data_IF_744239665837
#
_entry.id   IF_744239665837
#
_cell.length_a   1.000
_cell.length_b   1.000
_cell.length_c   1.000
_cell.angle_alpha   90.00
_cell.angle_beta   90.00
_cell.angle_gamma   90.00
#
_symmetry.space_group_name_H-M   'P 1'
#
loop_
_entity.id
_entity.type
_entity.pdbx_description
1 polymer ?
#
# COMPACT_ATOMS: atom_id res chain seq x y z
N UNK A 1 11.74 -11.19 7.73
CA UNK A 1 10.71 -11.61 7.32
C UNK A 1 9.39 -12.52 7.86
N UNK A 2 8.35 -11.97 7.58
CA UNK A 2 7.03 -12.93 7.85
C UNK A 2 6.63 -14.32 7.00
N UNK A 3 7.45 -15.43 8.12
CA UNK A 3 7.01 -16.85 6.78
C UNK A 3 5.54 -17.02 6.86
N UNK A 4 4.78 -18.08 6.21
CA UNK A 4 3.83 -18.65 6.36
C UNK A 4 3.45 -18.90 7.33
N UNK A 5 4.43 -19.51 8.02
CA UNK A 5 4.31 -20.76 9.15
C UNK A 5 4.24 -19.53 10.62
N UNK A 6 5.12 -18.45 10.04
CA UNK A 6 4.76 -17.66 11.79
C UNK A 6 2.79 -17.12 12.02
N UNK A 7 1.95 -17.62 11.18
CA UNK A 7 0.88 -17.06 11.30
C UNK A 7 0.07 -17.67 12.88
N UNK A 8 -0.40 -16.95 13.43
CA UNK A 8 -0.62 -16.96 15.01
C UNK A 8 0.21 -17.72 15.94
N UNK A 9 1.31 -16.75 15.70
CA UNK A 9 2.79 -17.82 16.83
C UNK A 9 2.56 -16.61 17.85
N UNK A 10 2.47 -15.76 17.37
CA UNK A 10 2.03 -14.16 18.67
C UNK A 10 0.59 -13.68 18.33
N UNK A 11 0.39 -12.68 19.62
CA UNK A 11 -0.92 -11.97 19.62
C UNK A 11 -1.07 -10.85 18.05
N UNK A 12 -2.29 -11.05 17.63
CA UNK A 12 -2.66 -10.09 16.82
C UNK A 12 -2.01 -8.63 17.18
N UNK A 13 -2.38 -7.90 16.07
CA UNK A 13 -2.10 -6.29 16.32
C UNK A 13 -3.80 -6.03 16.52
N UNK A 14 -3.48 -5.31 18.09
CA UNK A 14 -4.52 -4.63 18.79
C UNK A 14 -5.64 -4.05 17.99
N UNK A 15 -5.22 -3.01 17.20
CA UNK A 15 -6.29 -2.16 16.53
C UNK A 15 -6.66 -3.26 15.25
N UNK A 16 -6.27 -3.81 14.59
CA UNK A 16 -6.51 -4.64 13.44
C UNK A 16 -7.07 -6.26 13.86
N UNK A 17 -7.19 -6.02 14.97
CA UNK A 17 -7.47 -7.55 15.53
C UNK A 17 -8.46 -7.98 14.63
N UNK A 18 -10.19 -7.48 15.06
CA UNK A 18 -11.47 -7.89 14.62
C UNK A 18 -10.94 -8.46 12.67
N UNK A 19 -10.40 -7.25 11.84
CA UNK A 19 -10.19 -7.47 10.65
C UNK A 19 -8.94 -8.90 9.98
N UNK A 20 -8.11 -8.83 11.29
CA UNK A 20 -7.08 -10.36 11.45
C UNK A 20 -8.02 -11.67 11.23
N UNK A 21 -8.50 -11.18 12.35
CA UNK A 21 -9.15 -12.44 12.92
C UNK A 21 -10.66 -13.07 11.40
N UNK A 22 -10.80 -12.14 11.08
CA UNK A 22 -11.80 -12.63 10.16
C UNK A 22 -11.02 -13.32 8.49
N UNK A 23 -9.89 -12.90 8.33
CA UNK A 23 -9.40 -13.06 7.27
C UNK A 23 -8.23 -14.43 7.49
N UNK A 24 -7.95 -14.95 9.10
CA UNK A 24 -7.62 -15.78 9.53
C UNK A 24 -8.02 -17.45 9.17
N UNK A 25 -9.44 -16.50 9.66
CA UNK A 25 -10.84 -17.95 9.85
C UNK A 25 -11.01 -18.56 8.18
N UNK A 26 -10.99 -17.20 7.24
CA UNK A 26 -11.34 -17.77 5.64
C UNK A 26 -10.15 -18.37 5.21
N UNK A 27 -8.87 -17.86 5.63
CA UNK A 27 -7.67 -18.85 5.25
C UNK A 27 -7.59 -20.52 5.50
N UNK A 28 -8.21 -20.33 7.29
CA UNK A 28 -8.29 -21.68 7.63
C UNK A 28 -9.57 -22.47 7.54
N UNK A 29 -10.51 -22.03 6.58
CA UNK A 29 -11.57 -22.57 6.27
C UNK A 29 -11.25 -23.05 4.96
N UNK A 30 -10.42 -22.14 4.01
CA UNK A 30 -10.01 -23.10 2.61
C UNK A 30 -9.25 -24.23 2.90
N UNK A 31 -8.49 -23.83 4.07
CA UNK A 31 -7.26 -25.03 4.30
C UNK A 31 -8.06 -26.15 4.83
N UNK A 32 -9.52 -26.46 5.79
CA UNK A 32 -9.85 -27.33 6.15
C UNK A 32 -10.68 -28.12 5.17
N UNK A 33 -11.16 -26.93 3.89
CA UNK A 33 -12.31 -27.64 2.85
C UNK A 33 -11.11 -28.53 2.13
N UNK A 34 -10.10 -28.37 1.66
CA UNK A 34 -9.36 -28.83 0.86
C UNK A 34 -8.76 -30.35 1.99
N UNK A 35 -8.63 -30.09 2.84
CA UNK A 35 -8.31 -31.78 4.05
C UNK A 35 -9.29 -32.79 3.92
N UNK A 36 -10.56 -32.47 4.17
CA UNK A 36 -11.80 -32.81 4.48
C UNK A 36 -12.54 -33.52 2.96
N UNK A 37 -12.33 -32.52 2.25
CA UNK A 37 -13.30 -32.59 0.51
C UNK A 37 -12.05 -32.52 -0.68
N UNK A 38 -11.23 -32.86 -0.13
CA UNK A 38 -10.43 -32.55 -1.36
C UNK A 38 -10.63 -31.55 -2.36
N UNK A 39 -10.75 -30.26 -1.67
CA UNK A 39 -11.01 -29.28 -2.91
C UNK A 39 -9.80 -28.60 -3.24
N UNK A 40 -9.26 -27.76 -4.02
CA UNK A 40 -8.06 -26.92 -4.33
C UNK A 40 -8.53 -25.25 -4.25
N UNK A 41 -8.94 -25.24 -2.93
CA UNK A 41 -8.78 -23.63 -2.50
C UNK A 41 -7.33 -23.54 -2.06
N UNK A 42 -6.48 -22.38 -2.65
CA UNK A 42 -5.39 -21.55 -2.36
C UNK A 42 -5.60 -20.46 -1.77
N UNK A 43 -5.51 -20.00 -0.32
CA UNK A 43 -5.39 -18.57 -0.09
C UNK A 43 -3.91 -18.11 -0.24
N UNK A 44 -4.40 -16.50 -0.62
CA UNK A 44 -2.62 -15.89 -1.05
C UNK A 44 -2.93 -14.40 0.29
N UNK A 45 -1.88 -14.15 0.42
CA UNK A 45 -1.60 -13.13 1.85
C UNK A 45 -0.86 -12.23 0.72
N UNK A 46 -1.51 -11.40 0.73
CA UNK A 46 -0.64 -10.07 -0.17
C UNK A 46 -0.13 -8.96 0.73
N UNK A 47 0.79 -8.21 0.89
CA UNK A 47 1.44 -6.64 1.26
C UNK A 47 0.74 -5.61 0.48
N UNK A 48 1.38 -4.71 0.97
CA UNK A 48 0.31 -3.51 0.60
C UNK A 48 0.70 -2.99 -0.69
N UNK A 49 -0.61 -3.19 -1.50
CA UNK A 49 -0.93 -2.99 -2.34
C UNK A 49 -1.02 -1.33 -3.10
N UNK A 50 -0.78 -1.57 -4.00
CA UNK A 50 -1.05 0.43 -4.62
C UNK A 50 -0.81 0.63 -6.11
N UNK A 51 -1.36 1.28 -7.11
CA UNK A 51 -2.25 1.36 -8.03
C UNK A 51 -2.82 2.18 -8.76
N UNK A 52 -3.28 2.10 -10.02
CA UNK A 52 -4.91 2.85 -10.75
C UNK A 52 -5.59 2.65 -9.59
N UNK A 53 -6.78 3.38 -9.63
CA UNK A 53 -7.94 3.66 -8.80
C UNK A 53 -7.65 3.38 -7.38
N UNK A 54 -6.41 3.64 -6.99
CA UNK A 54 -6.71 3.38 -5.42
C UNK A 54 -6.93 4.77 -4.93
N UNK A 55 -7.23 4.85 -3.54
CA UNK A 55 -7.77 5.84 -2.65
C UNK A 55 -6.90 7.45 -2.21
N UNK A 56 -6.97 8.08 -2.98
CA UNK A 56 -6.33 9.54 -2.66
C UNK A 56 -6.73 10.33 -1.91
N UNK A 57 -7.48 9.97 -0.63
CA UNK A 57 -8.28 10.90 0.17
C UNK A 57 -7.38 10.84 1.19
N UNK A 58 -7.25 12.20 1.75
CA UNK A 58 -5.84 12.88 2.74
C UNK A 58 -6.16 12.35 3.83
N UNK A 59 -7.58 11.59 4.36
CA UNK A 59 -7.83 11.48 5.93
C UNK A 59 -7.54 9.72 5.87
N UNK A 60 -8.24 9.26 4.78
CA UNK A 60 -8.46 7.79 4.83
C UNK A 60 -8.25 7.09 3.91
N UNK A 61 -6.51 7.43 3.01
CA UNK A 61 -6.18 7.09 2.36
C UNK A 61 -5.12 5.97 2.90
N UNK A 62 -3.65 4.75 2.29
CA UNK A 62 -3.03 4.37 2.59
C UNK A 62 -1.89 5.54 2.59
N UNK A 63 -0.97 5.09 3.13
CA UNK A 63 0.77 6.02 3.38
C UNK A 63 1.45 6.34 1.84
N UNK A 64 1.14 5.49 0.75
CA UNK A 64 1.63 5.80 -0.81
C UNK A 64 0.85 7.05 -1.12
N UNK A 65 -0.65 6.66 -1.71
CA UNK A 65 -1.28 7.76 -2.42
C UNK A 65 -1.47 8.90 -1.64
N UNK A 66 -1.73 8.65 -0.34
CA UNK A 66 -1.66 10.00 0.50
C UNK A 66 -0.52 10.93 0.38
N UNK A 67 0.84 10.40 0.20
CA UNK A 67 2.05 11.14 -0.01
C UNK A 67 2.28 11.76 -1.30
N UNK A 68 1.92 10.95 -2.86
CA UNK A 68 1.52 11.29 -3.83
C UNK A 68 0.59 12.63 -3.64
N UNK A 69 -0.76 12.49 -3.50
CA UNK A 69 -1.40 13.74 -3.18
C UNK A 69 -0.76 14.90 -2.53
N UNK A 70 -0.64 14.82 -1.51
CA UNK A 70 0.05 15.56 -0.51
C UNK A 70 0.94 16.81 -1.34
N UNK A 71 2.46 16.11 -1.91
CA UNK A 71 3.23 16.42 -2.55
C UNK A 71 3.23 17.30 -3.72
N UNK A 72 2.32 16.23 -4.39
CA UNK A 72 1.44 16.89 -5.41
C UNK A 72 0.77 18.57 -5.50
N UNK A 73 -0.32 18.21 -4.20
CA UNK A 73 -0.71 19.86 -3.89
C UNK A 73 0.43 20.53 -3.79
N UNK A 74 1.34 20.73 -2.70
CA UNK A 74 2.42 21.32 -2.30
C UNK A 74 3.26 22.21 -3.49
N UNK A 75 3.41 20.85 -4.18
CA UNK A 75 4.23 21.73 -5.49
C UNK A 75 3.17 23.01 -6.34
N UNK A 76 2.09 22.42 -6.29
CA UNK A 76 1.08 23.59 -7.24
C UNK A 76 1.19 24.67 -6.27
N UNK A 77 0.89 24.42 -4.71
CA UNK A 77 0.99 25.85 -4.04
C UNK A 77 2.41 26.94 -4.17
N UNK A 78 3.71 25.98 -4.29
CA UNK A 78 5.13 26.52 -4.39
C UNK A 78 5.11 26.99 -5.99
N UNK A 79 4.69 26.28 -6.67
CA UNK A 79 4.37 26.90 -8.51
C UNK A 79 3.33 27.81 -8.43
N UNK A 80 2.38 28.42 -8.07
CA UNK A 80 0.93 28.97 -7.76
C UNK A 80 0.09 28.31 -9.05
N UNK A 81 0.25 27.09 -8.97
CA UNK A 81 -0.43 26.59 -10.30
C UNK A 81 -1.76 26.02 -8.90
N UNK A 82 -2.92 27.53 -9.23
CA UNK A 82 -4.55 27.53 -8.52
C UNK A 82 -5.30 26.18 -9.37
N UNK A 83 -5.02 26.61 -10.76
CA UNK A 83 -5.70 25.39 -11.44
C UNK A 83 -5.61 23.89 -11.20
N UNK A 84 -4.56 23.34 -11.18
CA UNK A 84 -4.46 22.05 -10.58
C UNK A 84 -4.72 21.38 -9.22
N UNK A 85 -4.67 22.57 -8.38
CA UNK A 85 -5.54 22.46 -7.00
C UNK A 85 -6.82 22.71 -7.15
N UNK A 86 -7.56 23.27 -7.81
CA UNK A 86 -8.73 23.28 -7.63
C UNK A 86 -9.17 22.41 -7.90
N UNK A 87 -8.83 22.18 -9.04
CA UNK A 87 -8.87 20.59 -10.29
C UNK A 87 -9.25 19.64 -9.26
N UNK A 88 -8.08 19.22 -8.86
CA UNK A 88 -7.64 18.22 -7.67
C UNK A 88 -8.88 18.42 -6.93
N UNK A 89 -9.49 19.18 -5.53
CA UNK A 89 -10.16 19.58 -5.04
C UNK A 89 -11.62 19.11 -5.50
N UNK A 90 -11.79 19.28 -7.06
CA UNK A 90 -13.16 18.87 -7.16
C UNK A 90 -13.32 17.81 -7.49
N UNK A 91 -12.17 17.06 -7.79
CA UNK A 91 -12.26 15.60 -7.92
C UNK A 91 -11.96 14.84 -6.90
N UNK A 92 -11.77 15.68 -5.54
CA UNK A 92 -11.79 14.50 -4.42
C UNK A 92 -11.65 15.34 -3.13
N UNK A 93 -13.15 16.09 -2.68
CA UNK A 93 -13.13 17.41 -1.93
C UNK A 93 -12.55 16.72 -0.77
N UNK A 94 -12.19 17.77 0.32
CA UNK A 94 -11.37 17.54 1.14
C UNK A 94 -12.70 17.86 2.39
N UNK A 95 -13.00 17.53 3.69
CA UNK A 95 -13.83 18.22 4.83
C UNK A 95 -15.00 19.28 3.72
N UNK A 96 -15.48 18.54 2.69
CA UNK A 96 -16.86 19.45 2.12
C UNK A 96 -15.98 20.99 1.18
N UNK A 97 -14.41 21.58 1.37
CA UNK A 97 -13.65 21.92 0.69
C UNK A 97 -13.23 21.22 -0.73
N UNK A 98 -13.57 22.20 -1.81
CA UNK A 98 -14.22 21.76 -3.33
C UNK A 98 -13.11 22.84 -4.11
N UNK A 99 -12.57 22.65 -5.44
CA UNK A 99 -12.26 23.76 -5.88
C UNK A 99 -12.93 24.90 -6.24
N UNK A 100 -14.08 25.00 -5.90
CA UNK A 100 -14.98 26.62 -6.18
C UNK A 100 -15.17 27.50 -4.66
N UNK A 101 -14.36 26.44 -3.18
CA UNK A 101 -14.33 27.31 -2.39
C UNK A 101 -13.71 28.51 -2.58
N UNK A 102 -13.05 29.23 -1.29
CA UNK A 102 -12.76 30.71 -1.09
C UNK A 102 -10.89 29.95 -1.22
N UNK A 103 -10.22 30.49 -1.57
CA UNK A 103 -8.54 30.54 -1.53
C UNK A 103 -8.14 30.06 -0.14
N UNK A 104 -8.51 31.25 0.88
CA UNK A 104 -8.29 30.91 2.22
C UNK A 104 -9.04 29.78 2.95
N UNK A 105 -10.01 29.12 2.59
CA UNK A 105 -10.08 27.89 2.84
C UNK A 105 -9.61 26.84 2.22
N UNK A 106 -9.55 26.89 0.96
CA UNK A 106 -8.51 25.90 0.49
C UNK A 106 -6.84 25.63 1.67
N UNK A 107 -6.28 27.18 1.18
CA UNK A 107 -5.02 27.18 2.48
C UNK A 107 -5.81 26.53 3.87
N UNK A 108 -6.32 26.73 4.62
CA UNK A 108 -6.90 26.06 5.58
C UNK A 108 -6.49 25.14 5.95
N UNK A 109 -7.46 24.26 4.61
CA UNK A 109 -7.59 22.76 5.05
C UNK A 109 -6.39 21.99 4.67
N UNK A 110 -5.58 22.44 3.57
CA UNK A 110 -4.43 21.75 3.22
C UNK A 110 -3.66 21.94 4.30
N UNK A 111 -3.53 22.85 4.91
CA UNK A 111 -2.31 23.17 6.18
C UNK A 111 -2.88 22.31 7.44
N UNK A 112 -3.94 21.97 7.50
CA UNK A 112 -4.18 21.05 8.57
C UNK A 112 -3.92 19.30 8.17
N UNK A 113 -3.57 19.30 6.75
CA UNK A 113 -3.15 18.07 6.85
C UNK A 113 -1.38 18.15 6.28
N UNK A 114 -1.44 19.47 6.74
CA UNK A 114 0.44 19.47 6.63
C UNK A 114 0.61 19.78 5.21
N UNK A 115 0.16 20.44 4.53
CA UNK A 115 0.43 20.95 2.72
C UNK A 115 0.28 22.63 3.24
N UNK A 116 1.33 23.18 3.13
CA UNK A 116 1.90 24.37 2.65
C UNK A 116 2.71 24.72 1.85
N UNK A 117 3.26 26.04 1.59
CA UNK A 117 3.62 26.75 0.67
C UNK A 117 5.13 26.45 1.49
N UNK A 118 5.64 26.21 2.39
CA UNK A 118 6.66 26.34 3.20
C UNK A 118 7.59 24.77 3.24
N UNK A 119 6.28 23.89 3.00
CA UNK A 119 6.74 22.28 3.10
C UNK A 119 5.37 21.46 3.01
N UNK A 120 5.73 19.99 3.08
CA UNK A 120 4.53 19.42 3.51
C UNK A 120 5.65 18.64 4.78
N UNK A 121 4.36 18.49 5.80
CA UNK A 121 4.65 17.38 7.15
C UNK A 121 4.04 16.23 6.86
N UNK A 122 4.73 15.21 7.20
CA UNK A 122 4.68 13.95 6.97
C UNK A 122 4.32 13.19 8.32
N UNK A 123 3.30 12.62 8.99
CA UNK A 123 3.06 12.10 10.21
C UNK A 123 4.20 11.08 10.59
N UNK A 124 4.71 10.62 12.07
CA UNK A 124 5.33 9.69 12.17
C UNK A 124 6.97 9.94 12.39
N UNK A 125 7.84 9.71 12.24
CA UNK A 125 9.48 9.62 12.04
C UNK A 125 10.01 9.38 11.19
N UNK A 126 9.00 8.84 9.75
CA UNK A 126 10.05 8.41 8.40
C UNK A 126 10.61 6.72 8.70
N UNK A 127 10.92 6.56 10.05
CA UNK A 127 11.69 5.17 9.59
C UNK A 127 11.20 3.75 9.73
N UNK A 128 9.92 4.17 9.85
CA UNK A 128 8.76 2.82 9.32
C UNK A 128 8.95 2.02 8.43
N UNK A 129 9.58 0.27 8.12
CA UNK A 129 9.70 0.10 6.62
C UNK A 129 8.55 -0.65 6.50
N UNK A 130 8.63 -0.88 5.18
CA UNK A 130 7.11 -1.11 4.30
C UNK A 130 7.21 -1.17 3.11
N UNK A 131 7.04 -2.38 2.88
CA UNK A 131 7.08 -3.58 1.53
C UNK A 131 5.83 -2.95 0.84
N UNK A 132 5.68 -2.68 -0.87
CA UNK A 132 4.59 -2.30 -1.67
C UNK A 132 5.13 -3.16 -2.65
N UNK A 133 3.85 -3.46 -3.21
CA UNK A 133 3.51 -4.22 -4.38
C UNK A 133 2.54 -3.87 -5.38
N UNK A 134 2.72 -3.77 -6.64
CA UNK A 134 2.22 -3.20 -8.05
C UNK A 134 0.57 -4.07 -8.07
N UNK A 135 -0.53 -3.03 -7.67
CA UNK A 135 -1.29 -3.90 -7.61
C UNK A 135 -1.97 -4.89 -8.93
N UNK A 136 -1.43 -4.62 -10.18
CA UNK A 136 -1.60 -5.52 -11.13
C UNK A 136 -0.72 -6.57 -11.35
N UNK A 137 0.65 -6.85 -10.54
CA UNK A 137 1.45 -7.75 -10.24
C UNK A 137 0.71 -8.80 -9.45
N UNK A 138 -0.34 -7.72 -8.31
CA UNK A 138 -1.09 -8.86 -7.60
C UNK A 138 -1.80 -10.02 -7.82
N UNK A 139 -2.71 -9.18 -9.48
CA UNK A 139 -3.58 -10.02 -9.93
C UNK A 139 -2.62 -10.75 -10.61
N UNK A 140 -1.84 -10.90 -11.48
CA UNK A 140 -1.13 -11.27 -12.01
C UNK A 140 -0.57 -12.58 -11.79
N UNK A 141 0.12 -12.28 -10.09
CA UNK A 141 0.72 -13.66 -9.19
C UNK A 141 -1.13 -14.67 -8.79
N UNK A 142 -2.14 -14.17 -8.87
CA UNK A 142 -2.94 -14.81 -8.70
C UNK A 142 -3.63 -15.59 -9.48
N UNK A 143 -3.32 -14.94 -11.04
CA UNK A 143 -3.72 -16.06 -12.40
C UNK A 143 -2.97 -17.11 -12.27
N UNK A 144 -1.10 -16.56 -12.26
CA UNK A 144 -0.04 -17.82 -12.35
C UNK A 144 -0.57 -18.45 -11.35
N UNK A 145 -0.87 -18.34 -9.53
CA UNK A 145 -1.04 -19.56 -9.00
C UNK A 145 -2.34 -20.28 -9.47
N UNK A 146 -3.57 -20.06 -9.78
CA UNK A 146 -4.62 -20.51 -10.07
C UNK A 146 -4.30 -21.47 -11.49
N UNK A 147 -3.31 -21.31 -12.41
CA UNK A 147 -3.19 -22.06 -13.67
C UNK A 147 -1.95 -22.82 -13.30
N UNK A 148 -0.98 -22.83 -12.14
CA UNK A 148 0.19 -23.55 -12.02
C UNK A 148 0.65 -24.17 -10.65
N UNK A 149 -0.47 -23.65 -9.92
CA UNK A 149 -0.26 -23.98 -8.19
C UNK A 149 -1.43 -25.05 -7.69
N UNK A 150 -1.38 -26.28 -7.35
CA UNK A 150 -2.28 -26.97 -6.56
C UNK A 150 -2.53 -27.07 -5.39
N UNK A 151 -3.07 -27.08 -4.49
CA UNK A 151 -3.19 -27.15 -3.21
C UNK A 151 -1.69 -28.00 -2.32
N UNK A 152 -1.81 -29.15 -2.87
CA UNK A 152 -0.22 -30.25 -2.74
C UNK A 152 0.88 -29.69 -2.67
N UNK A 153 0.83 -28.56 -3.99
CA UNK A 153 2.16 -28.22 -3.80
C UNK A 153 2.61 -26.63 -3.02
N UNK A 154 1.23 -26.64 -2.12
CA UNK A 154 1.47 -25.33 -1.02
C UNK A 154 2.03 -26.22 0.18
N UNK A 155 2.79 -26.94 0.09
CA UNK A 155 3.32 -27.56 1.69
C UNK A 155 4.23 -29.21 1.11
N UNK A 156 4.69 -29.61 1.94
CA UNK A 156 6.09 -30.46 1.67
C UNK A 156 5.26 -32.04 1.77
N UNK A 157 5.75 -32.80 1.06
CA UNK A 157 5.49 -33.76 0.81
C UNK A 157 5.52 -34.91 2.07
N UNK A 158 4.62 -35.70 3.09
CA UNK A 158 5.04 -36.25 3.82
C UNK A 158 5.11 -35.25 5.36
N UNK A 159 4.15 -34.14 5.24
CA UNK A 159 4.35 -33.19 6.36
C UNK A 159 2.96 -33.83 7.02
N UNK A 160 3.07 -34.42 8.28
CA UNK A 160 2.05 -35.22 9.41
C UNK A 160 1.09 -34.03 9.45
N UNK A 161 1.09 -32.96 10.11
CA UNK A 161 0.54 -31.54 10.00
C UNK A 161 -0.09 -30.35 8.83
N UNK A 162 -0.68 -30.60 8.28
CA UNK A 162 -0.94 -29.52 7.09
C UNK A 162 -1.71 -28.58 7.52
N UNK A 163 -0.65 -27.21 7.65
CA UNK A 163 -1.14 -25.75 8.15
C UNK A 163 -0.30 -24.78 7.41
N UNK A 164 -1.21 -23.60 7.12
CA UNK A 164 -0.53 -22.78 7.06
C UNK A 164 -0.31 -22.71 5.92
N UNK A 165 -1.07 -23.06 4.54
CA UNK A 165 -1.02 -23.43 3.23
C UNK A 165 -1.05 -22.29 2.49
N UNK A 166 -1.10 -21.13 3.10
CA UNK A 166 -1.40 -19.86 2.44
C UNK A 166 -0.25 -19.03 1.62
N UNK A 167 -0.10 -19.00 0.62
CA UNK A 167 1.12 -18.37 -0.41
C UNK A 167 1.35 -16.67 0.23
N UNK A 168 2.63 -16.22 0.88
CA UNK A 168 2.76 -14.74 0.64
C UNK A 168 2.82 -13.84 -0.61
N UNK A 169 1.97 -12.73 -1.31
CA UNK A 169 2.09 -12.42 -2.36
C UNK A 169 3.30 -10.77 -2.25
N UNK A 170 4.29 -10.99 -2.37
CA UNK A 170 4.82 -9.78 -1.67
C UNK A 170 6.02 -9.38 -2.83
N UNK A 171 6.59 -8.45 -2.64
CA UNK A 171 8.27 -8.34 -3.45
C UNK A 171 9.45 -8.67 -2.88
N UNK A 172 9.15 -9.29 -1.39
CA UNK A 172 10.37 -9.47 -0.48
C UNK A 172 11.67 -8.16 -0.34
N UNK A 173 11.08 -6.78 -0.40
CA UNK A 173 11.93 -5.76 -0.87
C UNK A 173 10.87 -4.46 0.25
N UNK A 174 11.55 -3.81 1.06
CA UNK A 174 11.17 -3.09 1.71
C UNK A 174 12.07 -1.64 1.64
N UNK A 175 10.78 -0.40 1.82
CA UNK A 175 11.56 1.00 1.46
C UNK A 175 11.27 1.67 3.20
N UNK A 176 11.91 2.41 3.96
CA UNK A 176 11.23 3.66 4.80
C UNK A 176 10.46 4.81 4.46
N UNK A 177 9.57 4.66 5.04
CA UNK A 177 8.40 5.87 4.99
C UNK A 177 9.34 7.33 4.42
N UNK A 178 10.54 7.75 4.85
CA UNK A 178 11.72 8.66 4.77
C UNK A 178 11.58 8.67 3.05
N UNK A 179 12.11 7.24 2.69
CA UNK A 179 13.00 7.53 1.41
C UNK A 179 11.67 6.82 0.14
N UNK A 180 10.75 6.38 0.55
CA UNK A 180 9.57 6.42 0.04
C UNK A 180 9.03 7.79 -0.45
N UNK A 181 9.31 9.40 0.53
CA UNK A 181 8.46 10.53 0.52
C UNK A 181 9.81 11.11 -0.06
N UNK A 182 11.08 10.85 -0.32
CA UNK A 182 12.45 11.03 -1.14
C UNK A 182 12.00 10.66 -2.84
N UNK A 183 11.82 9.26 -2.92
CA UNK A 183 11.48 8.99 -4.23
C UNK A 183 9.87 9.33 -4.97
N UNK A 184 9.00 9.73 -4.28
CA UNK A 184 8.13 10.54 -4.49
C UNK A 184 8.15 12.23 -4.71
N UNK A 185 9.17 13.40 -4.09
CA UNK A 185 9.40 14.08 -4.34
C UNK A 185 10.45 14.18 -5.61
N UNK A 186 11.13 13.46 -5.56
CA UNK A 186 12.27 13.18 -7.15
C UNK A 186 11.25 13.14 -8.10
N UNK A 187 10.03 12.35 -8.00
CA UNK A 187 9.02 11.84 -9.40
C UNK A 187 8.14 13.11 -9.42
N UNK A 188 8.10 13.93 -8.66
CA UNK A 188 6.83 15.01 -8.88
C UNK A 188 7.46 16.14 -9.14
N UNK A 189 8.87 16.10 -8.69
CA UNK A 189 9.81 17.39 -9.02
C UNK A 189 9.47 18.58 -8.42
N UNK A 190 9.25 17.95 -7.23
CA UNK A 190 8.63 18.81 -5.81
C UNK A 190 9.82 19.95 -5.59
N UNK A 191 9.82 20.96 -5.20
CA UNK A 191 11.34 21.76 -4.57
C UNK A 191 11.46 22.03 -3.07
N UNK A 192 9.99 21.93 -2.24
CA UNK A 192 9.94 22.60 -1.30
C UNK A 192 10.71 21.45 0.01
N UNK A 193 10.16 22.06 0.67
CA UNK A 193 10.23 20.77 2.37
C UNK A 193 10.05 19.91 2.54
N UNK A 194 10.31 18.65 3.02
CA UNK A 194 9.61 17.43 3.37
C UNK A 194 9.92 17.34 4.99
N UNK A 195 9.10 17.37 5.88
CA UNK A 195 9.57 17.19 7.11
C UNK A 195 8.86 16.10 8.05
N UNK A 196 8.70 15.52 8.78
CA UNK A 196 8.14 14.52 10.26
C UNK A 196 7.91 15.11 11.29
N UNK A 197 6.73 14.30 11.74
CA UNK A 197 5.77 14.90 12.84
C UNK A 197 5.96 13.83 13.78
N UNK A 198 7.08 13.51 15.16
CA UNK A 198 7.05 12.69 15.65
C UNK A 198 6.02 12.06 16.71
N UNK A 199 5.02 13.22 17.48
CA UNK A 199 3.98 13.22 18.10
C UNK A 199 2.57 12.41 17.42
N UNK A 200 2.98 11.75 15.83
CA UNK A 200 2.07 11.32 15.54
C UNK A 200 2.19 10.08 14.81
N UNK A 201 1.53 9.00 15.35
CA UNK A 201 2.02 7.28 15.36
C UNK A 201 2.78 7.02 13.98
N UNK A 202 4.25 5.96 14.47
CA UNK A 202 4.73 5.49 13.18
C UNK A 202 3.91 4.14 12.35
N UNK A 203 3.09 3.26 13.50
CA UNK A 203 2.67 2.26 13.63
C UNK A 203 3.47 1.05 13.77
N UNK A 204 3.36 -0.26 12.88
CA UNK A 204 4.19 -0.87 12.79
C UNK A 204 5.50 -0.96 12.30
N UNK A 205 6.66 -1.28 13.22
CA UNK A 205 7.85 -0.71 12.61
C UNK A 205 8.59 -1.43 11.83
N UNK A 206 8.31 -2.49 10.87
CA UNK A 206 8.13 -3.42 10.14
C UNK A 206 7.49 -4.35 9.43
N UNK A 207 7.19 -4.26 8.32
CA UNK A 207 5.88 -5.38 7.64
C UNK A 207 6.79 -5.54 6.61
N UNK A 208 7.46 -7.16 6.39
CA UNK A 208 8.32 -7.60 5.14
C UNK A 208 7.78 -8.97 5.16
N UNK A 209 7.12 -9.55 3.95
CA UNK A 209 6.98 -11.10 3.76
C UNK A 209 8.07 -11.43 3.57
N UNK A 210 7.77 -12.98 3.70
CA UNK A 210 8.60 -14.05 3.19
C UNK A 210 8.38 -14.70 2.07
N UNK A 211 8.80 -13.84 0.78
CA UNK A 211 7.99 -14.75 -0.74
C UNK A 211 8.83 -15.82 -1.15
N UNK A 212 9.72 -16.62 -0.53
CA UNK A 212 10.64 -17.69 -0.64
C UNK A 212 9.56 -18.38 -1.19
N UNK A 213 8.23 -18.90 -1.11
CA UNK A 213 7.47 -20.17 -1.67
C UNK A 213 6.71 -19.93 -2.68
N UNK A 214 6.51 -17.98 -3.04
CA UNK A 214 5.89 -17.76 -4.05
C UNK A 214 7.12 -18.20 -5.39
N UNK A 215 8.53 -17.54 -5.01
CA UNK A 215 9.69 -17.72 -6.00
C UNK A 215 10.01 -18.98 -6.46
N UNK A 216 10.03 -20.47 -5.31
CA UNK A 216 10.29 -21.21 -5.24
C UNK A 216 9.22 -21.99 -6.12
N UNK A 217 7.86 -21.66 -6.25
CA UNK A 217 6.40 -22.33 -7.21
C UNK A 217 6.93 -21.23 -8.72
N UNK A 218 7.87 -20.40 -8.61
CA UNK A 218 8.05 -19.99 -10.35
C UNK A 218 7.96 -18.30 -10.48
N UNK A 219 6.87 -17.67 -9.47
CA UNK A 219 6.69 -16.55 -10.01
C UNK A 219 7.61 -15.47 -9.16
N UNK A 220 7.64 -14.28 -9.98
CA UNK A 220 8.67 -12.97 -9.16
C UNK A 220 8.09 -11.74 -9.79
N UNK A 221 8.12 -11.17 -9.00
CA UNK A 221 7.37 -9.20 -9.76
C UNK A 221 8.78 -8.90 -10.54
N UNK A 222 7.94 -8.12 -11.45
CA UNK A 222 8.81 -7.59 -12.10
C UNK A 222 9.02 -5.66 -12.26
N UNK A 223 7.91 -5.51 -11.12
CA UNK A 223 7.67 -3.37 -11.04
C UNK A 223 8.20 -3.66 -10.12
N UNK A 224 9.21 -2.57 -9.63
CA UNK A 224 10.11 -2.18 -8.71
C UNK A 224 9.38 -1.01 -7.71
N UNK A 225 9.55 -0.58 -6.70
CA UNK A 225 9.01 0.78 -6.38
C UNK A 225 8.66 1.81 -7.38
N UNK A 226 10.44 2.37 -7.76
CA UNK A 226 10.55 2.61 -8.27
C UNK A 226 9.27 2.96 -9.49
N UNK A 227 10.03 2.38 -10.69
CA UNK A 227 8.67 2.22 -11.51
C UNK A 227 7.21 2.38 -11.34
N UNK A 228 6.78 1.69 -10.50
CA UNK A 228 5.44 1.72 -9.62
C UNK A 228 4.93 2.92 -8.92
N UNK A 229 6.01 3.90 -8.55
CA UNK A 229 5.91 5.28 -8.13
C UNK A 229 5.75 6.27 -9.08
N UNK A 230 6.60 5.83 -10.44
CA UNK A 230 6.49 6.90 -11.55
C UNK A 230 5.05 6.61 -12.69
N UNK A 231 4.25 5.25 -12.44
CA UNK A 231 3.34 4.91 -13.41
C UNK A 231 2.16 5.38 -12.52
N UNK A 232 2.18 4.86 -11.34
CA UNK A 232 1.06 5.86 -10.11
C UNK A 232 0.89 7.22 -10.09
N UNK A 233 2.02 7.95 -10.48
CA UNK A 233 1.85 9.33 -10.40
C UNK A 233 1.62 9.91 -11.86
N UNK A 234 1.88 9.01 -13.13
CA UNK A 234 1.41 9.12 -14.29
C UNK A 234 0.32 9.26 -14.08
N UNK A 235 -0.43 8.06 -13.72
CA UNK A 235 -2.00 8.26 -13.71
C UNK A 235 -2.98 9.04 -13.15
N UNK A 236 -2.13 9.50 -11.60
CA UNK A 236 -2.82 10.24 -11.01
C UNK A 236 -2.90 11.87 -12.04
N UNK A 237 -1.76 11.94 -12.62
CA UNK A 237 -1.67 12.93 -13.36
C UNK A 237 -2.68 13.59 -14.65
N UNK A 238 -2.65 11.46 -15.18
CA UNK A 238 -3.69 11.71 -16.19
C UNK A 238 -5.28 11.45 -16.03
N UNK A 239 -5.72 10.59 -14.62
CA UNK A 239 -7.12 10.65 -14.34
C UNK A 239 -7.76 12.15 -14.00
N UNK A 240 -7.29 13.06 -14.49
CA UNK A 240 -7.15 14.86 -14.31
C UNK A 240 -7.94 15.45 -15.72
N UNK A 241 -7.55 14.32 -16.87
CA UNK A 241 -8.16 14.64 -18.44
C UNK A 241 -9.30 13.66 -18.60
N UNK A 242 -9.61 13.25 -18.38
CA UNK A 242 -10.88 12.89 -18.17
C UNK A 242 -12.17 13.26 -17.39
#
# INVERSE_FOLDING_TARGET
PMKEDTLLTSPLEYTNEPYAIAKIAGLKMCESFNLQYGTNYIAVMPTNLYGPNDNFDLERSHVLPAMIRKIHLAKCLNEGDWENIRYDLDMRPVEGINGESRTEEILAVLKNYGISKAGVELWGTGTPLREFLWSEEMADASVFIMEHVDFKDTYRPGTKEIRNCHINIGTGKEISIANLAHLIVKETGYKGSITFNPEKPDGTMRKLTDVTKLHELGWHHKIDIEEGVHKMYQWYLEYKKK
#
